data_IF_447044951886
#
_entry.id   IF_447044951886
#
_cell.length_a   1.000
_cell.length_b   1.000
_cell.length_c   1.000
_cell.angle_alpha   90.00
_cell.angle_beta   90.00
_cell.angle_gamma   90.00
#
_symmetry.space_group_name_H-M   'P 1'
#
loop_
_entity.id
_entity.type
_entity.pdbx_description
1 polymer ?
#
# COMPACT_ATOMS: atom_id res chain seq x y z
N UNK A 1 1.45 -27.33 20.73
CA UNK A 1 1.10 -27.00 19.01
C UNK A 1 2.57 -25.46 19.06
N UNK A 2 3.40 -25.70 17.80
CA UNK A 2 4.08 -24.90 17.38
C UNK A 2 3.50 -23.44 17.02
N UNK A 3 4.34 -22.72 17.43
CA UNK A 3 3.22 -20.89 17.22
C UNK A 3 3.08 -21.06 15.55
N UNK A 4 2.37 -19.89 14.83
CA UNK A 4 2.02 -19.99 13.96
C UNK A 4 3.00 -19.25 13.30
N UNK A 5 3.87 -19.41 12.35
CA UNK A 5 4.79 -18.80 11.32
C UNK A 5 4.46 -17.55 10.36
N UNK A 6 5.04 -16.37 10.28
CA UNK A 6 4.33 -14.93 9.57
C UNK A 6 5.86 -14.42 9.16
N UNK A 7 5.64 -14.62 7.87
CA UNK A 7 6.69 -13.80 6.86
C UNK A 7 6.19 -12.37 6.75
N UNK A 8 7.27 -11.05 7.07
CA UNK A 8 6.46 -10.03 6.95
C UNK A 8 7.83 -9.63 5.43
N UNK A 9 7.64 -9.44 4.33
CA UNK A 9 8.10 -9.20 3.05
C UNK A 9 7.66 -8.20 2.78
N UNK A 10 7.23 -7.09 2.96
CA UNK A 10 7.79 -5.52 2.70
C UNK A 10 7.95 -4.53 4.54
N UNK A 11 8.36 -3.40 4.10
CA UNK A 11 8.36 -2.35 5.18
C UNK A 11 7.05 -2.39 5.94
N UNK A 12 7.07 -2.54 6.97
CA UNK A 12 6.28 -2.21 8.30
C UNK A 12 6.94 -1.79 9.43
N UNK A 13 6.51 -0.79 10.17
CA UNK A 13 6.86 -0.38 11.65
C UNK A 13 6.93 -1.36 12.74
N UNK A 14 8.28 -1.23 13.13
CA UNK A 14 8.64 -2.04 14.11
C UNK A 14 7.45 -2.17 15.41
N UNK A 15 6.48 -1.42 15.41
CA UNK A 15 4.98 -1.37 16.74
C UNK A 15 4.56 -2.63 15.87
N UNK A 16 4.38 -2.82 14.40
CA UNK A 16 3.60 -3.87 13.37
C UNK A 16 4.36 -4.91 13.89
N UNK A 17 5.39 -5.04 13.84
CA UNK A 17 6.45 -5.95 14.10
C UNK A 17 5.68 -7.14 15.95
N UNK A 18 6.08 -6.03 16.62
CA UNK A 18 6.07 -6.27 18.08
C UNK A 18 4.57 -6.59 18.11
N UNK A 19 3.60 -6.21 17.73
CA UNK A 19 2.10 -6.87 17.74
C UNK A 19 2.00 -7.82 17.91
N UNK A 20 2.49 -8.90 16.23
CA UNK A 20 2.82 -10.32 16.16
C UNK A 20 3.23 -10.85 17.17
N UNK A 21 4.33 -10.35 17.68
CA UNK A 21 5.20 -11.41 18.61
C UNK A 21 4.49 -11.35 20.22
N UNK A 22 4.06 -9.92 20.16
CA UNK A 22 3.52 -10.06 22.19
C UNK A 22 1.77 -10.88 21.98
N UNK A 23 1.75 -11.33 20.85
CA UNK A 23 0.65 -12.12 20.42
C UNK A 23 1.20 -14.11 20.37
N UNK A 24 2.20 -14.27 20.55
CA UNK A 24 2.62 -15.05 20.45
C UNK A 24 2.98 -15.85 19.06
N UNK A 25 3.13 -14.93 17.87
CA UNK A 25 3.04 -15.41 16.68
C UNK A 25 5.01 -15.21 16.18
N UNK A 26 5.03 -16.38 15.41
CA UNK A 26 6.62 -16.33 14.97
C UNK A 26 6.89 -15.28 13.64
N UNK A 27 7.33 -14.25 14.02
CA UNK A 27 7.86 -13.58 13.23
C UNK A 27 9.25 -13.22 12.36
N UNK A 28 9.10 -13.84 10.98
CA UNK A 28 10.16 -13.13 9.95
C UNK A 28 10.15 -11.79 9.61
N UNK A 29 10.75 -11.02 9.79
CA UNK A 29 10.81 -9.74 8.89
C UNK A 29 11.80 -9.25 8.38
N UNK A 30 11.32 -9.86 6.41
CA UNK A 30 12.35 -9.33 5.65
C UNK A 30 12.05 -8.37 4.71
N UNK A 31 11.91 -6.77 5.67
CA UNK A 31 11.17 -5.83 4.68
C UNK A 31 11.65 -5.80 2.96
N UNK A 32 12.56 -6.17 2.28
CA UNK A 32 13.01 -6.47 0.91
C UNK A 32 12.78 -7.46 0.52
N UNK A 33 11.95 -8.73 1.08
CA UNK A 33 12.19 -9.92 0.09
C UNK A 33 10.64 -9.53 -0.97
N UNK A 34 9.62 -9.20 -0.35
CA UNK A 34 9.01 -9.00 -1.80
C UNK A 34 9.07 -8.22 -3.34
N UNK A 35 10.73 -7.73 -3.10
CA UNK A 35 10.96 -7.57 -4.17
C UNK A 35 11.54 -8.35 -5.07
N UNK A 36 12.02 -9.35 -4.30
CA UNK A 36 12.98 -10.35 -5.58
C UNK A 36 11.92 -11.76 -5.51
N UNK A 37 11.57 -11.51 -6.24
CA UNK A 37 10.78 -12.62 -6.69
C UNK A 37 10.81 -14.27 -6.83
N UNK A 38 12.33 -14.48 -7.38
CA UNK A 38 12.96 -16.16 -6.64
C UNK A 38 13.16 -16.11 -5.34
N UNK A 39 13.85 -15.28 -4.43
CA UNK A 39 14.01 -15.38 -2.88
C UNK A 39 12.35 -15.81 -2.56
N UNK A 40 11.64 -15.05 -2.61
CA UNK A 40 10.04 -15.17 -2.08
C UNK A 40 9.24 -16.57 -2.61
N UNK A 41 9.47 -16.87 -3.53
CA UNK A 41 8.84 -18.07 -4.33
C UNK A 41 9.79 -19.35 -3.29
N UNK A 42 11.33 -19.47 -3.23
CA UNK A 42 11.82 -20.43 -2.30
C UNK A 42 11.51 -19.94 -0.80
N UNK A 43 11.19 -19.27 -0.15
CA UNK A 43 10.72 -19.06 1.52
C UNK A 43 9.81 -19.46 1.64
N UNK A 44 8.55 -18.45 0.83
CA UNK A 44 6.99 -18.55 1.21
C UNK A 44 6.45 -20.13 1.69
N UNK A 45 7.10 -21.47 0.91
CA UNK A 45 6.24 -23.00 1.72
C UNK A 45 6.86 -22.56 3.23
N UNK A 46 7.55 -22.07 3.84
CA UNK A 46 7.69 -22.05 5.49
C UNK A 46 7.15 -21.33 6.46
N UNK A 47 5.69 -20.62 5.43
CA UNK A 47 4.92 -19.44 6.44
C UNK A 47 3.75 -19.97 6.62
N UNK A 48 3.01 -19.58 7.48
CA UNK A 48 1.23 -20.22 8.18
C UNK A 48 0.69 -18.71 7.19
N UNK A 49 1.40 -17.39 7.28
CA UNK A 49 0.76 -16.15 7.06
C UNK A 49 2.11 -15.40 6.53
N UNK A 50 1.45 -14.32 5.59
CA UNK A 50 1.85 -13.70 5.28
C UNK A 50 1.64 -11.68 5.14
N UNK A 51 2.47 -11.02 5.35
CA UNK A 51 1.67 -9.95 5.58
C UNK A 51 2.94 -9.45 4.81
N UNK A 52 2.14 -7.99 4.37
CA UNK A 52 2.96 -7.17 2.93
C UNK A 52 1.88 -5.88 3.02
N UNK A 53 2.66 -5.21 1.88
CA UNK A 53 2.40 -3.65 1.64
C UNK A 53 1.90 -3.48 -0.18
N UNK A 54 2.53 -2.62 -0.94
CA UNK A 54 2.44 -2.58 -1.91
C UNK A 54 3.78 -2.93 -2.97
N UNK A 55 4.64 -3.36 -2.23
CA UNK A 55 6.15 -3.97 -3.28
C UNK A 55 5.78 -5.38 -3.64
N UNK A 56 5.49 -6.20 -1.96
CA UNK A 56 5.43 -7.83 -2.79
C UNK A 56 3.94 -8.18 -3.50
N UNK A 57 4.43 -8.59 -4.60
CA UNK A 57 3.21 -9.22 -5.68
C UNK A 57 3.05 -10.83 -4.63
N UNK A 58 1.45 -11.12 -4.54
CA UNK A 58 1.24 -12.45 -4.04
C UNK A 58 0.55 -12.96 -5.38
N UNK A 59 1.38 -13.34 -6.61
CA UNK A 59 0.87 -13.52 -7.69
C UNK A 59 0.47 -15.57 -7.12
N UNK A 60 -0.70 -16.08 -8.78
CA UNK A 60 -0.47 -17.31 -8.44
C UNK A 60 0.19 -18.17 -8.23
N UNK A 61 1.20 -17.73 -9.02
CA UNK A 61 2.68 -18.79 -8.55
C UNK A 61 3.17 -18.89 -7.02
N UNK A 62 3.31 -17.82 -6.54
CA UNK A 62 3.75 -17.46 -5.13
C UNK A 62 2.64 -18.54 -4.10
N UNK A 63 1.06 -18.02 -4.59
CA UNK A 63 0.51 -18.93 -3.85
C UNK A 63 0.29 -20.09 -3.82
N UNK A 64 0.61 -21.03 -5.24
CA UNK A 64 0.79 -22.09 -5.40
C UNK A 64 1.58 -22.91 -5.08
N UNK A 65 2.98 -22.12 -4.53
CA UNK A 65 4.30 -22.92 -3.73
C UNK A 65 3.98 -22.62 -2.54
N UNK A 66 3.30 -21.60 -1.52
CA UNK A 66 2.84 -21.52 -0.43
C UNK A 66 2.16 -22.76 0.26
N UNK A 67 2.69 -23.83 0.59
CA UNK A 67 2.01 -24.86 1.06
C UNK A 67 1.29 -25.16 2.17
N UNK A 68 2.08 -24.21 3.29
CA UNK A 68 1.93 -23.81 4.51
C UNK A 68 1.05 -22.53 5.09
N UNK A 69 0.64 -21.77 3.75
CA UNK A 69 -0.14 -20.67 3.71
C UNK A 69 -1.54 -20.52 4.31
N UNK A 70 -1.65 -19.71 5.17
CA UNK A 70 -3.35 -19.51 5.40
C UNK A 70 -3.88 -18.14 5.50
N UNK A 71 -3.34 -17.53 5.35
CA UNK A 71 -3.37 -16.05 5.39
C UNK A 71 -2.83 -15.15 4.61
N UNK A 72 -3.17 -14.01 4.06
CA UNK A 72 -2.38 -13.11 3.34
C UNK A 72 -3.31 -11.76 3.83
N UNK A 73 -2.07 -11.22 4.49
CA UNK A 73 -2.48 -9.23 5.30
C UNK A 73 -2.07 -8.49 4.33
N UNK A 74 -3.08 -7.45 4.19
CA UNK A 74 -2.16 -6.54 3.03
C UNK A 74 -2.10 -5.39 4.33
N UNK A 75 -1.51 -4.65 4.70
CA UNK A 75 -1.45 -3.01 5.36
C UNK A 75 -1.50 -2.44 4.16
N UNK A 76 -2.91 -1.73 3.37
CA UNK A 76 -3.25 -1.09 2.73
C UNK A 76 -4.80 -1.69 2.54
N UNK A 77 -5.06 -0.51 1.66
CA UNK A 77 -6.62 -0.66 1.50
C UNK A 77 -6.80 -1.33 -0.29
N UNK A 78 -6.34 -0.74 -1.46
CA UNK A 78 -6.16 -1.94 -2.12
C UNK A 78 -5.60 -3.32 -2.07
N UNK A 79 -6.01 -4.52 -2.78
CA UNK A 79 -5.65 -5.74 -2.92
C UNK A 79 -5.30 -6.16 -4.79
N UNK A 80 -4.86 -5.29 -4.79
CA UNK A 80 -4.64 -5.57 -6.56
C UNK A 80 -2.98 -6.08 -7.12
N UNK A 81 -2.30 -6.24 -5.99
CA UNK A 81 -0.77 -6.98 -5.78
C UNK A 81 -1.45 -8.39 -5.34
N UNK A 82 -2.83 -8.54 -5.27
CA UNK A 82 -2.42 -10.41 -4.68
C UNK A 82 -3.50 -11.14 -5.80
N UNK A 83 -3.82 -12.47 -5.80
CA UNK A 83 -4.11 -12.82 -6.86
C UNK A 83 -5.37 -13.49 -6.19
N UNK A 84 -6.64 -12.55 -5.73
CA UNK A 84 -7.71 -13.32 -4.99
C UNK A 84 -8.31 -14.81 -5.20
N UNK A 85 -8.06 -14.65 -6.63
CA UNK A 85 -8.53 -16.08 -7.32
C UNK A 85 -7.86 -17.28 -7.04
N UNK A 86 -6.74 -17.02 -6.87
CA UNK A 86 -5.81 -18.11 -6.81
C UNK A 86 -5.88 -18.92 -5.37
N UNK A 87 -5.65 -17.27 -4.45
CA UNK A 87 -6.05 -17.51 -2.86
C UNK A 87 -7.31 -18.17 -2.55
N UNK A 88 -8.49 -17.87 -3.08
CA UNK A 88 -9.48 -18.35 -2.87
C UNK A 88 -9.69 -19.94 -3.12
N UNK A 89 -9.18 -20.55 -4.31
CA UNK A 89 -9.50 -21.98 -4.72
C UNK A 89 -8.23 -22.54 -3.76
N UNK A 90 -7.15 -21.74 -3.44
CA UNK A 90 -6.22 -22.72 -2.37
C UNK A 90 -6.47 -23.12 -0.75
N UNK A 91 -7.79 -21.82 -0.70
CA UNK A 91 -8.76 -21.83 0.80
C UNK A 91 -7.54 -20.93 1.40
N UNK A 92 -6.75 -20.04 1.41
CA UNK A 92 -6.31 -18.55 1.90
C UNK A 92 -7.07 -17.42 2.02
N UNK A 93 -6.73 -17.15 3.42
CA UNK A 93 -7.77 -15.54 3.08
C UNK A 93 -7.16 -14.66 3.12
N UNK A 94 -7.35 -13.53 2.70
CA UNK A 94 -6.87 -12.39 2.18
C UNK A 94 -7.32 -11.69 3.00
N UNK A 95 -6.80 -10.32 3.38
CA UNK A 95 -7.45 -9.50 4.45
C UNK A 95 -6.62 -8.09 4.29
N UNK A 96 -7.48 -7.16 4.02
CA UNK A 96 -6.62 -5.95 4.23
C UNK A 96 -6.99 -4.83 4.89
N UNK A 97 -6.41 -3.40 5.10
CA UNK A 97 -7.07 -2.48 6.09
C UNK A 97 -7.65 -1.35 5.31
N UNK A 98 -9.01 -1.35 5.52
CA UNK A 98 -9.80 -0.80 4.13
C UNK A 98 -9.74 1.02 4.53
N UNK A 99 -9.79 0.92 6.10
CA UNK A 99 -10.21 2.38 6.89
C UNK A 99 -8.76 2.98 6.66
N UNK A 100 -7.39 2.42 6.96
CA UNK A 100 -6.15 2.67 7.02
C UNK A 100 -5.71 4.37 6.84
N UNK A 101 -5.60 4.44 5.31
CA UNK A 101 -5.66 6.21 4.71
C UNK A 101 -6.06 6.33 4.10
N UNK A 102 -7.69 6.21 4.21
CA UNK A 102 -8.88 6.56 2.87
C UNK A 102 -8.85 8.14 3.06
N UNK A 103 -8.70 9.15 4.90
CA UNK A 103 -8.64 10.21 4.89
C UNK A 103 -7.54 11.18 3.87
N UNK A 104 -6.28 10.08 4.69
CA UNK A 104 -4.86 10.84 3.94
C UNK A 104 -4.92 10.83 2.42
N UNK A 105 -5.18 10.08 2.09
CA UNK A 105 -5.62 9.65 0.38
C UNK A 105 -6.34 10.80 -0.50
N UNK A 106 -7.81 10.87 0.33
CA UNK A 106 -8.63 11.79 -0.11
C UNK A 106 -7.92 13.23 -0.11
N UNK A 107 -7.71 13.84 1.34
CA UNK A 107 -6.89 15.00 1.70
C UNK A 107 -5.33 15.16 0.49
N UNK A 108 -4.65 14.39 0.07
CA UNK A 108 -3.33 14.50 -0.59
C UNK A 108 -4.29 15.04 -2.09
N UNK A 109 -5.34 14.00 -2.87
CA UNK A 109 -5.64 14.40 -3.85
C UNK A 109 -6.57 15.24 -4.18
N UNK A 110 -7.05 16.41 -2.65
CA UNK A 110 -7.75 17.62 -2.91
C UNK A 110 -6.19 18.30 -3.26
N UNK A 111 -5.58 18.31 -2.12
CA UNK A 111 -4.01 18.95 -2.07
C UNK A 111 -3.42 18.94 -3.57
N UNK A 112 -3.30 18.33 -3.57
CA UNK A 112 -2.68 18.05 -5.82
C UNK A 112 -3.88 18.79 -6.62
N UNK A 113 -4.61 18.91 -6.58
CA UNK A 113 -5.89 19.77 -7.22
C UNK A 113 -5.29 20.94 -6.93
N UNK A 114 -5.38 21.74 -6.34
CA UNK A 114 -5.03 23.06 -6.23
C UNK A 114 -3.58 23.38 -6.46
N UNK A 115 -2.98 21.99 -6.15
CA UNK A 115 -1.47 22.43 -6.47
C UNK A 115 -1.36 22.70 -7.74
N UNK A 116 -1.97 22.12 -8.45
CA UNK A 116 -2.26 21.91 -10.30
C UNK A 116 -2.96 23.26 -10.65
N UNK A 117 -3.86 23.30 -10.21
CA UNK A 117 -4.98 24.29 -10.50
C UNK A 117 -4.50 26.01 -10.32
N UNK A 118 -3.37 25.73 -9.11
CA UNK A 118 -2.48 27.50 -9.08
C UNK A 118 -1.11 27.05 -9.49
N UNK A 119 -0.53 26.45 -9.72
CA UNK A 119 1.36 26.32 -10.52
C UNK A 119 1.38 26.35 -8.57
N UNK A 120 1.45 25.75 -8.05
CA UNK A 120 2.24 25.78 -7.28
C UNK A 120 3.81 25.63 -6.98
N UNK A 121 3.83 24.25 -6.97
CA UNK A 121 5.38 23.96 -7.53
C UNK A 121 6.10 24.70 -8.25
N UNK A 122 5.60 25.31 -9.13
CA UNK A 122 6.83 26.14 -10.30
C UNK A 122 6.72 27.28 -9.83
N UNK A 123 5.89 28.11 -8.93
CA UNK A 123 5.21 29.51 -8.47
C UNK A 123 6.80 29.02 -7.04
N UNK A 124 6.90 28.04 -6.44
CA UNK A 124 7.18 27.69 -5.06
C UNK A 124 9.00 27.71 -5.61
N UNK A 125 9.08 26.99 -6.62
CA UNK A 125 10.76 26.97 -7.22
C UNK A 125 10.92 27.94 -8.23
N UNK A 126 10.41 29.06 -8.60
CA UNK A 126 10.60 30.28 -8.72
C UNK A 126 11.20 31.27 -7.84
N UNK A 127 10.43 31.09 -6.67
CA UNK A 127 10.46 31.93 -5.48
C UNK A 127 11.59 31.72 -4.70
N UNK A 128 11.97 30.86 -4.29
CA UNK A 128 13.42 29.80 -4.06
C UNK A 128 14.34 30.01 -4.95
N UNK A 129 14.56 30.12 -6.23
CA UNK A 129 15.37 31.01 -7.00
C UNK A 129 15.75 32.22 -7.11
N UNK A 130 15.36 32.95 -5.87
CA UNK A 130 15.18 34.49 -5.74
C UNK A 130 14.30 35.20 -6.72
N UNK A 131 13.64 34.57 -7.34
CA UNK A 131 12.39 35.28 -8.27
C UNK A 131 11.27 36.57 -8.07
N UNK A 132 10.83 36.73 -8.25
CA UNK A 132 9.61 37.26 -8.24
C UNK A 132 8.08 37.60 -9.52
N UNK A 133 8.12 36.16 -10.16
CA UNK A 133 7.48 36.25 -11.19
C UNK A 133 5.74 36.04 -11.23
N UNK A 134 5.06 36.79 -10.01
CA UNK A 134 3.95 36.67 -10.09
C UNK A 134 3.05 36.73 -11.34
N UNK A 135 2.96 37.63 -12.08
CA UNK A 135 2.40 37.17 -13.43
C UNK A 135 2.33 36.07 -14.21
N UNK A 136 3.39 35.44 -14.19
CA UNK A 136 3.45 33.85 -14.64
C UNK A 136 2.72 32.93 -14.12
N UNK A 137 2.56 33.09 -13.35
CA UNK A 137 1.59 31.69 -12.29
C UNK A 137 0.42 32.09 -11.82
N UNK A 138 -0.88 32.70 -12.72
CA UNK A 138 -1.96 32.57 -12.29
C UNK A 138 -2.74 31.98 -11.90
N UNK A 139 -2.75 30.49 -12.60
CA UNK A 139 -3.26 29.64 -12.57
C UNK A 139 -4.75 29.64 -12.64
N UNK A 140 -5.83 29.22 -12.38
CA UNK A 140 -6.93 29.07 -12.27
C UNK A 140 -7.41 28.63 -11.36
N UNK A 141 -9.24 29.38 -10.97
CA UNK A 141 -9.66 29.26 -9.71
C UNK A 141 -10.87 28.10 -9.86
N UNK A 142 -11.25 27.54 -8.91
CA UNK A 142 -11.63 26.15 -8.99
C UNK A 142 -13.33 26.95 -8.34
N UNK A 143 -13.75 27.48 -8.12
CA UNK A 143 -14.80 28.27 -7.56
C UNK A 143 -15.75 27.89 -9.36
N UNK A 144 -17.00 27.35 -8.84
CA UNK A 144 -17.77 26.77 -10.00
C UNK A 144 -17.55 26.27 -11.03
N UNK A 145 -16.71 24.90 -10.85
CA UNK A 145 -15.76 24.55 -11.40
C UNK A 145 -16.52 23.11 -10.73
N UNK A 146 -16.90 22.57 -12.24
CA UNK A 146 -17.24 20.37 -12.16
C UNK A 146 -16.17 19.78 -11.91
N UNK A 147 -16.07 19.15 -10.21
CA UNK A 147 -14.90 18.18 -10.44
C UNK A 147 -16.18 16.28 -10.42
N UNK A 148 -15.31 15.96 -11.40
CA UNK A 148 -15.63 14.57 -11.93
C UNK A 148 -14.76 13.58 -10.91
N UNK A 149 -16.10 12.76 -10.57
CA UNK A 149 -14.76 11.53 -9.66
C UNK A 149 -14.99 10.46 -10.00
N UNK A 150 -14.28 9.53 -10.58
CA UNK A 150 -14.40 7.76 -10.94
C UNK A 150 -13.83 7.39 -9.75
N UNK A 151 -14.83 7.16 -9.14
CA UNK A 151 -14.80 6.47 -8.30
C UNK A 151 -15.24 6.41 -6.91
N UNK A 152 -16.35 6.26 -6.49
CA UNK A 152 -17.07 6.70 -4.87
C UNK A 152 -16.85 5.78 -3.96
N UNK A 153 -15.94 5.39 -3.63
CA UNK A 153 -16.06 4.19 -2.70
C UNK A 153 -15.18 4.82 -1.35
N UNK A 154 -14.41 4.22 -0.55
CA UNK A 154 -13.86 4.95 1.17
C UNK A 154 -12.99 6.25 0.63
N UNK A 155 -12.37 6.29 -0.39
CA UNK A 155 -11.55 7.51 -1.00
C UNK A 155 -12.02 8.74 -1.46
N UNK A 156 -13.58 8.36 -2.38
CA UNK A 156 -13.63 9.33 -3.18
C UNK A 156 -15.00 9.33 -2.79
N UNK A 157 -15.91 8.88 -1.97
CA UNK A 157 -17.19 9.45 -1.61
C UNK A 157 -16.66 10.54 -0.23
#
# INVERSE_FOLDING_TARGET
MTAPKVLISDKLSAAAVQIFKDRGIDVDFQPDLGKDKAALLAAIPNYDGLAIRSATKATEKIIAAATNLKVIGRAGIGTDNIDKVAASKKGVIVMNTPFGNMITTAEHAIAMMFAVARQIPEASASTHAGKWEKSKFMGVELTNKTLGVIGAGNIGG
#
